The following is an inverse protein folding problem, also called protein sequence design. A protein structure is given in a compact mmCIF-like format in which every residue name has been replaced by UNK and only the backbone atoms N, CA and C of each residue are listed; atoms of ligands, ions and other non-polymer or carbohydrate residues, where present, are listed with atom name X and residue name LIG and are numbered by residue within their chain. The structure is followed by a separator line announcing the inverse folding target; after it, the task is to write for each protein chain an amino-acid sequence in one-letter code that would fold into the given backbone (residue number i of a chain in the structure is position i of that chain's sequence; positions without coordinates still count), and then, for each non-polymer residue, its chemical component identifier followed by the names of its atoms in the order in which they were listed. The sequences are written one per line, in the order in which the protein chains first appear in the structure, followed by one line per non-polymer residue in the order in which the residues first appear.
data_IF_842342233805
#
_entry.id   IF_842342233805
#
_cell.length_a   1.000
_cell.length_b   1.000
_cell.length_c   1.000
_cell.angle_alpha   90.00
_cell.angle_beta   90.00
_cell.angle_gamma   90.00
#
_symmetry.space_group_name_H-M   'P 1'
#
loop_
_entity.id
_entity.type
_entity.pdbx_description
1 polymer ?
#
# COMPACT_ATOMS: atom_id res chain seq x y z
N UNK A 1 -49.14 16.62 -30.56
CA UNK A 1 -48.30 15.71 -29.26
C UNK A 1 -46.88 16.52 -30.36
N UNK A 2 -46.27 17.41 -30.02
CA UNK A 2 -45.45 17.76 -30.42
C UNK A 2 -43.78 16.90 -29.86
N UNK A 3 -42.70 16.92 -30.78
CA UNK A 3 -41.80 15.61 -30.20
C UNK A 3 -40.83 17.33 -29.83
N UNK A 4 -40.37 16.90 -28.49
CA UNK A 4 -39.15 17.72 -27.79
C UNK A 4 -37.90 17.98 -28.57
N UNK A 5 -37.86 18.70 -29.14
CA UNK A 5 -36.47 19.31 -29.96
C UNK A 5 -35.29 19.03 -29.32
N UNK A 6 -34.30 18.29 -29.06
CA UNK A 6 -33.25 19.02 -28.12
C UNK A 6 -32.08 19.51 -29.12
N UNK A 7 -31.71 20.69 -28.31
CA UNK A 7 -30.85 21.84 -28.89
C UNK A 7 -29.25 21.23 -28.82
N UNK A 8 -28.67 21.02 -30.43
CA UNK A 8 -27.36 20.91 -30.24
C UNK A 8 -26.52 21.07 -28.95
N UNK A 9 -26.64 22.47 -28.71
CA UNK A 9 -26.09 22.95 -27.56
C UNK A 9 -26.22 22.24 -26.07
N UNK A 10 -27.24 22.35 -25.99
CA UNK A 10 -28.02 21.29 -24.89
C UNK A 10 -27.20 19.55 -24.80
N UNK A 11 -27.26 19.34 -25.94
CA UNK A 11 -26.12 17.68 -26.34
C UNK A 11 -25.20 17.59 -26.12
N UNK A 12 -24.39 18.56 -26.81
CA UNK A 12 -23.04 19.04 -26.19
C UNK A 12 -22.51 19.60 -25.15
N UNK A 13 -23.38 20.06 -24.03
CA UNK A 13 -23.15 20.17 -22.48
C UNK A 13 -23.41 19.32 -21.99
N UNK A 14 -24.14 17.88 -22.13
CA UNK A 14 -24.77 17.04 -21.16
C UNK A 14 -23.47 16.13 -21.93
N UNK A 15 -23.19 16.22 -22.61
CA UNK A 15 -21.93 15.10 -23.67
C UNK A 15 -20.22 15.16 -22.74
N UNK A 16 -20.44 16.93 -22.69
CA UNK A 16 -19.16 17.91 -21.93
C UNK A 16 -19.14 17.25 -20.44
N UNK A 17 -20.23 17.44 -19.61
CA UNK A 17 -20.48 16.91 -18.40
C UNK A 17 -20.31 15.29 -17.58
N UNK A 18 -20.90 14.24 -18.64
CA UNK A 18 -20.66 13.06 -18.45
C UNK A 18 -19.24 13.01 -19.12
N UNK A 19 -18.50 13.37 -19.92
CA UNK A 19 -16.97 13.41 -20.11
C UNK A 19 -15.73 13.81 -18.66
N UNK A 20 -16.30 14.68 -18.43
CA UNK A 20 -15.77 15.73 -16.53
C UNK A 20 -15.89 14.49 -15.77
N UNK A 21 -17.45 14.18 -15.64
CA UNK A 21 -17.56 13.09 -14.62
C UNK A 21 -16.88 11.63 -14.98
N UNK A 22 -16.55 10.63 -15.97
CA UNK A 22 -16.40 9.67 -16.37
C UNK A 22 -14.79 10.01 -15.70
N UNK A 23 -13.93 10.83 -16.38
CA UNK A 23 -12.54 11.31 -16.10
C UNK A 23 -12.33 11.50 -14.82
N UNK A 24 -13.12 12.30 -13.81
CA UNK A 24 -12.83 12.34 -12.30
C UNK A 24 -13.42 11.28 -11.47
N UNK A 25 -14.23 10.30 -12.13
CA UNK A 25 -14.72 8.85 -11.08
C UNK A 25 -13.32 8.06 -11.40
N UNK A 26 -12.54 7.80 -12.50
CA UNK A 26 -12.14 7.01 -12.92
C UNK A 26 -10.59 7.70 -12.66
N UNK A 27 -10.27 8.59 -12.23
CA UNK A 27 -8.86 9.03 -11.51
C UNK A 27 -8.98 9.11 -9.94
N UNK A 28 -10.57 9.03 -9.36
CA UNK A 28 -10.68 8.73 -7.79
C UNK A 28 -10.68 7.08 -7.69
N UNK A 29 -10.48 6.27 -8.58
CA UNK A 29 -10.25 5.14 -8.88
C UNK A 29 -9.22 4.61 -8.44
N UNK A 30 -8.29 5.02 -8.86
CA UNK A 30 -7.01 5.04 -9.28
C UNK A 30 -6.11 5.79 -8.17
N UNK A 31 -6.78 6.87 -7.62
CA UNK A 31 -6.16 7.76 -6.70
C UNK A 31 -6.29 7.26 -5.32
N UNK A 32 -6.99 6.46 -4.97
CA UNK A 32 -7.31 5.79 -3.65
C UNK A 32 -7.45 4.49 -3.74
N UNK A 33 -6.49 3.71 -4.70
CA UNK A 33 -6.55 2.36 -4.67
C UNK A 33 -4.92 2.35 -3.90
N UNK A 34 -4.94 0.97 -3.00
CA UNK A 34 -3.64 1.10 -2.23
C UNK A 34 -2.58 0.54 -3.29
N UNK A 35 -1.46 2.24 -3.23
CA UNK A 35 -0.32 1.09 -3.80
C UNK A 35 0.55 -0.18 -3.42
N UNK A 36 1.49 0.30 -4.18
CA UNK A 36 2.36 -1.52 -3.57
C UNK A 36 2.78 -0.51 -2.25
N UNK A 37 2.75 -1.05 -0.58
CA UNK A 37 3.42 -0.95 0.04
C UNK A 37 5.20 -1.01 0.28
N UNK A 38 6.30 -0.05 0.47
CA UNK A 38 7.27 -0.30 0.34
C UNK A 38 7.83 -1.20 1.84
N UNK A 39 7.56 -2.56 2.00
CA UNK A 39 7.87 -3.15 2.71
C UNK A 39 7.28 -2.66 4.37
N UNK A 40 6.25 -3.63 5.11
CA UNK A 40 6.38 -3.56 6.30
C UNK A 40 7.82 -4.33 7.32
N UNK A 41 7.24 -4.18 8.77
CA UNK A 41 8.48 -4.94 9.62
C UNK A 41 8.63 -6.33 9.32
N UNK A 42 10.16 -7.19 9.41
CA UNK A 42 11.07 -8.12 9.24
C UNK A 42 9.75 -9.16 9.07
N UNK A 43 9.09 -9.83 9.47
CA UNK A 43 8.36 -10.80 9.06
C UNK A 43 6.84 -10.44 7.86
N UNK A 44 6.96 -9.45 7.27
CA UNK A 44 5.78 -9.35 6.67
C UNK A 44 6.48 -8.08 5.23
N UNK A 45 8.22 -8.48 5.45
CA UNK A 45 8.78 -7.87 3.92
C UNK A 45 8.61 -8.63 3.01
N UNK A 46 8.12 -8.69 1.98
CA UNK A 46 7.60 -9.60 0.51
C UNK A 46 9.62 -10.06 -0.01
N UNK A 47 10.00 -9.09 0.15
CA UNK A 47 11.27 -9.11 -0.90
C UNK A 47 12.19 -9.56 -0.05
N UNK A 48 12.12 -10.55 1.35
CA UNK A 48 13.25 -11.35 1.79
C UNK A 48 12.76 -12.71 2.53
N UNK A 49 11.29 -12.96 2.40
CA UNK A 49 10.65 -14.17 2.85
C UNK A 49 10.80 -15.14 2.54
N UNK A 50 11.44 -15.30 1.06
CA UNK A 50 12.50 -16.07 0.08
C UNK A 50 13.52 -16.37 0.80
N UNK A 51 14.07 -15.85 1.16
CA UNK A 51 15.77 -16.02 1.94
C UNK A 51 15.94 -16.02 3.57
N UNK A 52 15.95 -17.38 3.45
CA UNK A 52 15.86 -17.79 4.91
C UNK A 52 17.23 -17.28 5.84
N UNK A 53 18.70 -16.74 4.88
CA UNK A 53 19.67 -16.66 6.11
C UNK A 53 19.46 -14.83 6.16
N UNK A 54 18.70 -14.33 5.66
CA UNK A 54 17.93 -13.09 6.04
C UNK A 54 16.57 -12.62 6.95
N UNK A 55 15.70 -13.76 7.15
CA UNK A 55 15.09 -13.58 8.14
C UNK A 55 15.38 -14.25 9.48
N UNK A 56 16.10 -13.52 10.18
CA UNK A 56 16.44 -13.85 11.16
C UNK A 56 15.74 -13.08 12.57
N UNK A 57 15.70 -13.55 13.60
CA UNK A 57 15.28 -13.15 15.00
C UNK A 57 15.68 -12.08 15.74
N UNK A 58 15.26 -10.88 16.61
CA UNK A 58 15.89 -10.22 17.14
C UNK A 58 17.03 -11.11 18.00
N UNK A 59 18.14 -10.34 18.45
CA UNK A 59 19.02 -11.16 19.31
C UNK A 59 19.17 -10.19 20.79
N UNK A 60 19.32 -10.94 21.57
CA UNK A 60 18.97 -10.84 23.27
C UNK A 60 19.82 -10.98 23.84
N UNK A 61 20.76 -9.72 24.91
CA UNK A 61 21.58 -9.99 25.34
C UNK A 61 21.84 -9.57 26.52
N UNK A 62 22.34 -10.11 27.80
CA UNK A 62 22.20 -9.86 29.17
C UNK A 62 23.43 -10.07 29.96
N UNK A 63 24.30 -9.25 30.69
CA UNK A 63 25.13 -9.57 31.85
C UNK A 63 24.57 -10.67 32.61
N UNK A 64 25.50 -11.60 32.68
CA UNK A 64 25.92 -12.74 33.41
C UNK A 64 25.31 -12.72 35.32
N UNK A 65 24.56 -12.81 35.65
CA UNK A 65 23.99 -12.80 36.93
C UNK A 65 25.15 -13.08 37.52
N UNK A 66 25.53 -14.36 38.05
CA UNK A 66 26.93 -14.64 38.68
C UNK A 66 28.29 -14.36 38.42
N UNK A 67 28.14 -13.62 36.64
CA UNK A 67 29.49 -13.13 36.78
C UNK A 67 29.87 -11.89 35.57
N UNK A 68 29.60 -11.14 36.72
CA UNK A 68 29.47 -9.31 35.27
C UNK A 68 30.47 -9.57 34.60
N UNK A 69 31.47 -9.76 34.50
CA UNK A 69 32.50 -9.86 33.18
C UNK A 69 31.73 -10.57 31.81
N UNK A 70 30.52 -11.23 32.00
CA UNK A 70 30.54 -11.83 31.02
C UNK A 70 28.85 -11.73 30.08
N UNK A 71 28.56 -11.90 29.24
CA UNK A 71 27.23 -11.29 28.51
C UNK A 71 26.85 -12.90 27.91
N UNK A 72 25.45 -13.25 28.01
CA UNK A 72 24.85 -14.21 27.62
C UNK A 72 23.96 -13.73 26.44
N UNK A 73 24.02 -14.36 24.99
CA UNK A 73 23.30 -13.70 24.13
C UNK A 73 22.41 -14.86 23.34
N UNK A 74 21.40 -14.41 23.31
CA UNK A 74 20.29 -15.97 22.93
C UNK A 74 19.92 -14.93 21.14
N UNK A 75 19.93 -15.97 20.18
CA UNK A 75 19.76 -15.78 19.16
C UNK A 75 18.86 -17.28 18.62
N UNK A 76 18.52 -17.30 16.89
CA UNK A 76 18.26 -18.14 16.45
C UNK A 76 18.10 -17.70 14.81
N UNK A 77 18.03 -18.91 14.38
CA UNK A 77 18.02 -18.87 12.84
C UNK A 77 17.15 -19.89 12.10
#
# INVERSE_FOLDING_TARGET
MAPTRISHSRAKRLVAVLASGTSLLAAAVVGIAPGTAGASSHREAPMIAGDPQHDGTDTYAFVNPDDPGMVTLLANW
#
